data_IF_455025524407
#
_entry.id   IF_455025524407
#
_cell.length_a   1.000
_cell.length_b   1.000
_cell.length_c   1.000
_cell.angle_alpha   90.00
_cell.angle_beta   90.00
_cell.angle_gamma   90.00
#
_symmetry.space_group_name_H-M   'P 1'
#
loop_
_entity.id
_entity.type
_entity.pdbx_description
1 polymer ?
#
# COMPACT_ATOMS: atom_id res chain seq x y z
N UNK A 1 2.73 -19.69 -31.02
CA UNK A 1 1.69 -20.11 -30.63
C UNK A 1 0.96 -19.45 -29.97
N UNK A 2 -0.51 -18.96 -29.82
CA UNK A 2 -1.54 -18.39 -29.32
C UNK A 2 -1.75 -19.43 -28.06
N UNK A 3 -1.71 -18.89 -26.56
CA UNK A 3 -2.22 -19.94 -25.26
C UNK A 3 -3.31 -18.76 -24.83
N UNK A 4 -4.46 -19.73 -24.75
CA UNK A 4 -5.77 -18.96 -24.65
C UNK A 4 -6.01 -19.23 -22.82
N UNK A 5 -6.17 -18.19 -22.21
CA UNK A 5 -6.38 -18.46 -20.63
C UNK A 5 -8.09 -17.90 -20.68
N UNK A 6 -8.78 -19.03 -20.33
CA UNK A 6 -10.08 -19.19 -19.95
C UNK A 6 -10.28 -18.22 -18.51
N UNK A 7 -11.02 -16.85 -18.39
CA UNK A 7 -11.60 -15.85 -17.36
C UNK A 7 -12.92 -16.32 -17.04
N UNK A 8 -13.34 -16.64 -16.42
CA UNK A 8 -14.82 -16.57 -16.32
C UNK A 8 -14.82 -15.06 -15.56
N UNK A 9 -16.25 -14.52 -16.39
CA UNK A 9 -16.89 -13.13 -16.00
C UNK A 9 -18.33 -13.54 -15.16
N UNK A 10 -18.92 -13.07 -14.63
CA UNK A 10 -20.45 -13.04 -13.89
C UNK A 10 -21.24 -13.56 -15.25
N UNK A 11 -21.06 -12.89 -16.31
CA UNK A 11 -22.25 -13.27 -17.21
C UNK A 11 -21.80 -13.87 -18.62
N UNK A 12 -20.16 -13.81 -19.02
CA UNK A 12 -19.59 -14.51 -20.44
C UNK A 12 -18.64 -15.07 -20.03
N UNK A 13 -18.40 -15.92 -20.76
CA UNK A 13 -16.89 -16.73 -20.71
C UNK A 13 -16.11 -15.59 -21.96
N UNK A 14 -15.28 -15.25 -21.30
CA UNK A 14 -14.50 -13.88 -22.20
C UNK A 14 -12.87 -15.02 -22.27
N UNK A 15 -12.38 -15.32 -23.28
CA UNK A 15 -11.36 -15.80 -23.46
C UNK A 15 -10.32 -14.67 -23.52
N UNK A 16 -9.13 -15.03 -22.78
CA UNK A 16 -7.79 -14.15 -22.64
C UNK A 16 -7.03 -14.59 -23.58
N UNK A 17 -6.86 -13.75 -24.75
CA UNK A 17 -6.10 -14.26 -25.77
C UNK A 17 -4.58 -13.57 -25.35
N UNK A 18 -3.64 -14.14 -25.32
CA UNK A 18 -2.20 -14.13 -25.24
C UNK A 18 -1.81 -13.52 -26.91
N UNK A 19 -1.95 -12.37 -27.23
CA UNK A 19 -1.13 -11.99 -28.75
C UNK A 19 0.33 -11.35 -28.63
N UNK A 20 0.51 -12.13 -29.97
CA UNK A 20 2.43 -11.97 -29.84
C UNK A 20 2.35 -10.56 -30.91
N UNK A 21 2.23 -9.38 -30.49
CA UNK A 21 2.93 -8.19 -31.65
C UNK A 21 3.94 -8.56 -32.37
N UNK A 22 3.75 -8.97 -33.65
CA UNK A 22 4.81 -8.41 -34.75
C UNK A 22 6.02 -9.14 -34.56
N UNK A 23 6.32 -10.60 -35.19
CA UNK A 23 7.31 -10.91 -35.59
C UNK A 23 8.43 -11.06 -34.98
N UNK A 24 8.61 -10.08 -34.00
CA UNK A 24 9.72 -10.85 -32.88
C UNK A 24 9.25 -10.98 -31.18
N UNK A 25 9.91 -12.17 -31.48
CA UNK A 25 10.33 -13.56 -30.12
C UNK A 25 10.60 -12.35 -29.27
N UNK A 26 9.80 -11.85 -28.51
CA UNK A 26 10.34 -11.11 -27.11
C UNK A 26 9.09 -10.12 -26.40
N UNK A 27 8.02 -10.09 -26.55
CA UNK A 27 6.97 -9.30 -25.61
C UNK A 27 5.61 -10.30 -25.55
N UNK A 28 5.18 -10.94 -25.02
CA UNK A 28 4.24 -10.91 -24.70
C UNK A 28 2.90 -10.08 -24.07
N UNK A 29 1.90 -9.81 -24.32
CA UNK A 29 0.92 -8.81 -24.08
C UNK A 29 -0.40 -9.23 -23.56
N UNK A 30 -0.72 -9.82 -22.49
CA UNK A 30 -1.89 -9.98 -22.23
C UNK A 30 -3.35 -8.82 -22.28
N UNK A 31 -4.17 -8.90 -23.23
CA UNK A 31 -4.76 -8.45 -23.50
C UNK A 31 -6.58 -8.39 -22.74
N UNK A 32 -6.86 -7.66 -22.22
CA UNK A 32 -8.37 -8.06 -21.42
C UNK A 32 -9.28 -7.14 -22.83
N UNK A 33 -9.97 -7.88 -24.03
CA UNK A 33 -11.13 -7.20 -24.45
C UNK A 33 -12.35 -7.04 -24.58
N UNK A 34 -12.80 -7.90 -23.28
CA UNK A 34 -14.14 -8.12 -22.45
C UNK A 34 -14.91 -7.43 -22.86
N UNK A 35 -15.94 -7.29 -23.37
CA UNK A 35 -17.46 -5.81 -23.08
C UNK A 35 -17.35 -6.24 -21.81
N UNK A 36 -18.02 -4.72 -20.87
CA UNK A 36 -17.97 -4.62 -19.67
C UNK A 36 -17.97 -5.83 -18.45
N UNK A 37 -17.17 -5.64 -17.66
CA UNK A 37 -17.76 -7.00 -16.50
C UNK A 37 -16.14 -7.41 -15.52
N UNK A 38 -16.54 -7.59 -14.56
CA UNK A 38 -15.55 -8.44 -13.41
C UNK A 38 -14.60 -9.13 -14.14
N UNK A 39 -13.05 -9.10 -13.90
CA UNK A 39 -11.81 -10.15 -13.71
C UNK A 39 -12.45 -10.91 -12.97
N UNK A 40 -12.49 -11.40 -13.09
CA UNK A 40 -13.11 -12.59 -11.69
C UNK A 40 -12.38 -13.57 -11.46
N UNK A 41 -11.85 -14.12 -12.24
CA UNK A 41 -10.26 -14.81 -12.06
C UNK A 41 -9.41 -15.37 -13.27
N UNK A 42 -8.72 -15.14 -13.28
CA UNK A 42 -7.57 -16.07 -14.38
C UNK A 42 -7.45 -17.29 -13.91
N UNK A 43 -8.26 -18.19 -14.44
CA UNK A 43 -7.79 -19.62 -13.97
C UNK A 43 -6.54 -20.30 -14.94
N UNK A 44 -6.22 -20.30 -14.29
CA UNK A 44 -4.23 -21.21 -14.71
C UNK A 44 -3.41 -19.96 -13.72
N UNK A 45 -2.73 -21.11 -13.45
CA UNK A 45 -1.14 -20.36 -13.16
C UNK A 45 -0.15 -19.71 -13.79
N UNK A 46 -0.38 -19.00 -13.91
CA UNK A 46 0.46 -17.85 -15.11
C UNK A 46 1.68 -18.62 -14.04
N UNK A 47 2.55 -20.32 -14.69
CA UNK A 47 3.63 -20.60 -13.42
C UNK A 47 4.77 -19.31 -13.80
N UNK A 48 5.44 -19.76 -12.22
CA UNK A 48 6.53 -18.54 -12.18
C UNK A 48 8.21 -19.47 -13.17
N UNK A 49 7.71 -20.54 -13.95
CA UNK A 49 8.57 -21.40 -15.08
C UNK A 49 7.58 -20.67 -16.07
N UNK A 50 7.08 -20.10 -16.83
CA UNK A 50 6.44 -20.07 -17.92
C UNK A 50 7.58 -19.96 -19.20
N UNK A 51 8.00 -21.03 -19.11
CA UNK A 51 9.44 -21.23 -19.95
C UNK A 51 9.06 -21.69 -21.26
N UNK A 52 8.23 -20.62 -22.37
CA UNK A 52 8.18 -20.87 -23.53
C UNK A 52 9.31 -20.69 -24.14
N UNK A 53 10.86 -21.06 -24.04
CA UNK A 53 11.62 -20.66 -24.24
C UNK A 53 12.85 -19.33 -24.24
N UNK A 54 11.70 -18.15 -24.91
CA UNK A 54 12.03 -16.97 -24.19
C UNK A 54 11.87 -16.05 -22.88
N UNK A 55 12.94 -15.46 -22.14
CA UNK A 55 12.72 -14.62 -21.27
C UNK A 55 11.86 -13.55 -21.61
N UNK A 56 11.45 -13.28 -22.50
CA UNK A 56 10.28 -11.47 -23.16
C UNK A 56 9.77 -11.48 -21.95
N UNK A 57 9.51 -10.31 -21.69
CA UNK A 57 9.13 -9.63 -21.15
C UNK A 57 6.78 -9.90 -21.16
N UNK A 58 6.07 -10.23 -19.78
CA UNK A 58 5.28 -10.60 -20.18
C UNK A 58 4.59 -9.29 -19.57
N UNK A 59 4.25 -8.62 -20.30
CA UNK A 59 3.22 -7.48 -19.82
C UNK A 59 1.75 -7.78 -19.62
N UNK A 60 1.11 -7.17 -18.35
CA UNK A 60 -0.50 -7.19 -17.97
C UNK A 60 -0.95 -5.82 -18.55
N UNK A 61 -1.77 -5.59 -19.17
CA UNK A 61 -2.82 -5.15 -19.92
C UNK A 61 -4.27 -5.38 -19.76
N UNK A 62 -4.83 -4.41 -18.74
CA UNK A 62 -6.01 -4.44 -18.58
C UNK A 62 -7.10 -3.50 -19.19
N UNK A 63 -8.05 -4.05 -19.97
CA UNK A 63 -8.69 -3.30 -20.96
C UNK A 63 -9.56 -2.03 -20.19
N UNK A 64 -10.12 -0.99 -21.46
CA UNK A 64 -10.95 0.36 -20.84
C UNK A 64 -12.31 0.02 -20.57
N UNK A 65 -12.49 -1.56 -21.15
CA UNK A 65 -13.68 -1.86 -20.22
C UNK A 65 -14.05 -2.19 -18.78
N UNK A 66 -12.92 -2.88 -18.03
CA UNK A 66 -12.95 -3.73 -17.29
C UNK A 66 -13.34 -2.41 -15.97
N UNK A 67 -14.43 -3.10 -15.14
CA UNK A 67 -15.00 -1.93 -13.86
C UNK A 67 -14.53 -2.75 -12.74
N UNK A 68 -14.48 -3.92 -13.03
CA UNK A 68 -13.88 -4.60 -11.24
C UNK A 68 -12.46 -5.54 -11.61
N UNK A 69 -11.29 -5.64 -10.67
CA UNK A 69 -10.21 -6.39 -10.89
C UNK A 69 -10.81 -7.51 -9.75
N UNK A 70 -11.50 -8.94 -9.82
CA UNK A 70 -12.14 -9.58 -8.79
C UNK A 70 -10.77 -10.29 -8.12
N UNK A 71 -11.36 -11.09 -7.09
CA UNK A 71 -10.79 -11.91 -6.02
C UNK A 71 -10.11 -12.67 -6.64
N UNK A 72 -8.49 -12.44 -6.50
CA UNK A 72 -7.22 -13.62 -6.81
C UNK A 72 -7.37 -13.69 -8.46
N UNK A 73 -7.71 -12.31 -9.32
CA UNK A 73 -7.75 -12.38 -10.64
C UNK A 73 -6.70 -13.01 -10.75
N UNK A 74 -5.07 -12.27 -10.12
CA UNK A 74 -4.00 -12.34 -10.67
C UNK A 74 -3.07 -12.84 -9.71
N UNK A 75 -4.08 -13.90 -8.55
CA UNK A 75 -2.85 -14.23 -7.57
C UNK A 75 -2.04 -14.92 -7.70
N UNK A 76 -0.78 -15.02 -7.18
CA UNK A 76 0.63 -15.34 -7.38
C UNK A 76 0.81 -15.50 -8.87
N UNK A 77 0.55 -14.65 -9.67
CA UNK A 77 1.09 -14.32 -11.26
C UNK A 77 2.19 -13.81 -11.10
N UNK A 78 3.63 -14.22 -10.58
CA UNK A 78 5.18 -13.14 -10.77
C UNK A 78 5.66 -13.51 -11.74
N UNK A 79 5.02 -14.18 -12.57
CA UNK A 79 5.48 -13.83 -14.23
C UNK A 79 5.01 -12.46 -15.20
N UNK A 80 4.32 -11.69 -14.46
CA UNK A 80 4.07 -10.87 -15.32
C UNK A 80 5.14 -9.54 -15.01
N UNK A 81 5.89 -9.06 -16.16
CA UNK A 81 6.88 -7.58 -15.61
C UNK A 81 5.86 -6.59 -16.02
N UNK A 82 7.05 -5.48 -15.82
CA UNK A 82 6.73 -3.95 -16.69
C UNK A 82 5.69 -3.69 -15.73
N UNK A 83 5.39 -2.30 -16.14
CA UNK A 83 4.45 -1.52 -15.83
C UNK A 83 2.53 -1.96 -15.32
N UNK A 84 2.72 -2.28 -14.31
CA UNK A 84 0.65 -1.85 -13.92
C UNK A 84 -0.29 -0.46 -14.50
N UNK A 85 -0.84 -0.77 -15.48
CA UNK A 85 -1.56 -0.07 -15.88
C UNK A 85 -3.03 -0.20 -15.46
N UNK A 86 -3.82 0.46 -14.76
CA UNK A 86 -5.25 0.01 -13.85
C UNK A 86 -5.90 1.19 -14.48
N UNK A 87 -6.80 0.44 -15.67
CA UNK A 87 -7.60 1.78 -16.22
C UNK A 87 -8.86 2.43 -15.34
N UNK A 88 -9.05 3.82 -15.52
CA UNK A 88 -9.63 4.71 -14.81
C UNK A 88 -11.64 3.71 -15.53
N UNK A 89 -12.04 3.29 -15.50
CA UNK A 89 -12.81 2.32 -15.61
C UNK A 89 -12.91 1.68 -14.28
N UNK A 90 -11.85 1.04 -13.42
CA UNK A 90 -12.12 0.09 -12.87
C UNK A 90 -12.36 0.85 -11.18
N UNK A 91 -13.42 0.33 -10.90
CA UNK A 91 -14.22 0.63 -9.50
C UNK A 91 -13.33 0.56 -8.47
N UNK A 92 -13.32 -0.89 -8.35
CA UNK A 92 -12.56 -1.84 -7.19
C UNK A 92 -11.74 -3.04 -7.39
N UNK A 93 -10.52 -3.05 -6.82
CA UNK A 93 -10.12 -4.19 -6.75
C UNK A 93 -10.17 -4.98 -5.64
N UNK A 94 -10.73 -6.62 -5.45
CA UNK A 94 -11.20 -6.62 -4.93
C UNK A 94 -10.49 -7.96 -3.95
N UNK A 95 -10.51 -8.93 -3.07
CA UNK A 95 -9.75 -9.72 -2.28
C UNK A 95 -8.36 -10.56 -2.94
N UNK A 96 -7.23 -10.19 -2.78
CA UNK A 96 -5.93 -11.00 -3.07
C UNK A 96 -5.44 -10.81 -4.62
N UNK A 97 -6.59 -9.67 -5.48
CA UNK A 97 -6.30 -9.63 -6.43
C UNK A 97 -4.81 -9.89 -7.52
N UNK A 98 -4.13 -9.07 -7.16
CA UNK A 98 -2.50 -9.10 -7.17
C UNK A 98 -1.77 -9.46 -6.31
N UNK A 99 -1.68 -10.52 -5.12
CA UNK A 99 -0.89 -10.74 -4.29
C UNK A 99 -0.09 -11.69 -4.83
N UNK A 100 1.18 -11.87 -4.40
CA UNK A 100 2.44 -12.03 -4.92
C UNK A 100 2.89 -11.84 -6.39
N UNK A 101 2.90 -10.95 -7.23
CA UNK A 101 2.81 -10.35 -8.43
C UNK A 101 4.08 -9.45 -8.47
N UNK A 102 5.18 -10.51 -8.01
CA UNK A 102 6.49 -9.88 -7.85
C UNK A 102 6.89 -9.41 -9.05
N UNK A 103 6.51 -10.13 -10.14
CA UNK A 103 7.61 -9.45 -11.02
C UNK A 103 7.05 -7.95 -11.91
N UNK A 104 5.75 -7.43 -11.35
CA UNK A 104 5.71 -6.27 -11.70
C UNK A 104 6.33 -5.02 -11.09
N UNK A 105 7.11 -4.24 -12.33
CA UNK A 105 7.72 -3.04 -11.48
C UNK A 105 7.04 -1.31 -12.09
N UNK A 106 7.85 -0.59 -11.98
CA UNK A 106 7.91 0.85 -11.98
C UNK A 106 6.65 1.28 -10.40
N UNK A 107 6.15 2.44 -11.02
CA UNK A 107 4.99 2.93 -10.10
C UNK A 107 4.06 2.28 -10.21
N UNK A 108 3.28 2.27 -9.08
CA UNK A 108 1.70 1.85 -8.67
C UNK A 108 0.70 3.32 -8.85
N UNK A 109 0.01 3.29 -9.68
CA UNK A 109 -1.02 4.21 -9.71
C UNK A 109 -2.56 3.85 -9.69
N UNK A 110 -2.84 4.05 -8.62
CA UNK A 110 -4.35 3.59 -8.99
C UNK A 110 -5.19 4.67 -8.96
N UNK A 111 -5.89 4.19 -9.96
CA UNK A 111 -6.84 6.10 -10.34
C UNK A 111 -7.79 6.54 -9.40
N UNK A 112 -8.49 7.46 -9.66
CA UNK A 112 -9.43 7.84 -8.43
C UNK A 112 -10.66 7.43 -9.16
N UNK A 113 -11.20 6.32 -9.96
CA UNK A 113 -12.12 6.15 -10.26
C UNK A 113 -12.43 5.28 -8.72
N UNK A 114 -11.29 4.42 -8.25
CA UNK A 114 -11.30 3.39 -7.25
C UNK A 114 -11.78 3.48 -6.05
N UNK A 115 -12.73 2.90 -5.25
CA UNK A 115 -13.14 3.28 -4.06
C UNK A 115 -13.04 2.58 -3.38
N UNK A 116 -12.48 1.30 -3.77
CA UNK A 116 -12.32 0.50 -2.86
C UNK A 116 -11.46 -0.66 -3.46
N UNK A 117 -10.50 -1.17 -2.57
CA UNK A 117 -8.72 -1.59 -2.52
C UNK A 117 -8.87 -2.86 -1.32
N UNK A 118 -8.93 -4.41 -1.85
CA UNK A 118 -9.39 -5.31 -1.00
C UNK A 118 -8.46 -5.69 0.05
N UNK A 119 -8.74 -6.95 0.88
CA UNK A 119 -7.49 -7.30 1.73
C UNK A 119 -6.46 -7.98 1.03
N UNK A 120 -5.57 -7.64 1.24
CA UNK A 120 -4.31 -7.91 0.38
C UNK A 120 -4.04 -8.10 -1.20
N UNK A 121 -4.53 -7.28 -1.34
CA UNK A 121 -4.64 -7.13 -2.77
C UNK A 121 -3.31 -6.24 -3.78
N UNK A 122 -2.26 -6.08 -3.12
CA UNK A 122 -0.97 -5.61 -3.69
C UNK A 122 0.10 -6.50 -2.81
N UNK A 123 -0.31 -7.33 -1.53
CA UNK A 123 0.47 -7.85 -1.10
C UNK A 123 1.52 -8.87 -1.80
N UNK A 124 2.44 -8.45 -1.20
CA UNK A 124 3.98 -9.24 -1.83
C UNK A 124 4.35 -8.75 -3.45
N UNK A 125 3.82 -7.56 -4.02
CA UNK A 125 4.11 -7.38 -5.19
C UNK A 125 5.83 -6.48 -5.12
N UNK A 126 6.65 -7.06 -4.50
CA UNK A 126 8.07 -6.47 -4.39
C UNK A 126 8.71 -6.16 -5.22
N UNK A 127 8.32 -6.70 -6.64
CA UNK A 127 9.14 -5.83 -7.96
C UNK A 127 8.44 -4.28 -8.18
N UNK A 128 7.28 -3.72 -7.88
CA UNK A 128 7.55 -2.41 -8.08
C UNK A 128 8.71 -1.33 -7.05
N UNK A 129 9.17 -0.64 -8.05
CA UNK A 129 9.91 -0.05 -7.85
C UNK A 129 10.39 1.71 -7.76
N UNK A 130 9.07 1.72 -7.36
CA UNK A 130 8.60 3.59 -7.43
C UNK A 130 7.84 3.72 -6.84
N UNK A 131 6.90 4.85 -6.97
CA UNK A 131 6.19 5.33 -6.22
C UNK A 131 4.67 4.88 -5.90
N UNK A 132 3.52 4.83 -4.79
CA UNK A 132 2.95 4.91 -4.92
C UNK A 132 1.82 5.76 -4.59
N UNK A 133 0.74 5.69 -6.02
CA UNK A 133 -0.46 6.87 -5.48
C UNK A 133 -1.61 6.44 -5.56
N UNK A 134 -2.40 6.32 -4.35
CA UNK A 134 -3.73 6.62 -3.68
C UNK A 134 -4.54 7.29 -4.66
N UNK A 135 -5.73 6.60 -4.80
CA UNK A 135 -6.78 7.13 -5.27
C UNK A 135 -7.41 8.29 -4.23
N UNK A 136 -7.69 9.44 -4.22
CA UNK A 136 -8.29 10.74 -4.01
C UNK A 136 -9.85 11.53 -3.91
N UNK A 137 -10.02 9.77 -4.51
CA UNK A 137 -11.51 9.54 -4.68
C UNK A 137 -12.61 10.12 -2.60
N UNK A 138 -13.78 10.65 -2.36
CA UNK A 138 -14.17 10.83 -0.99
C UNK A 138 -14.72 9.56 -0.89
N UNK A 139 -14.79 8.55 -1.45
CA UNK A 139 -15.36 7.26 -1.12
C UNK A 139 -14.31 6.57 -0.77
N UNK A 140 -13.41 6.58 -0.94
CA UNK A 140 -12.31 5.99 -0.91
C UNK A 140 -11.21 5.99 0.61
N UNK A 141 -12.51 5.33 1.86
CA UNK A 141 -12.12 5.46 2.84
C UNK A 141 -11.46 4.94 4.29
N UNK A 142 -11.19 4.03 3.52
CA UNK A 142 -10.37 3.28 4.24
C UNK A 142 -9.03 2.31 3.58
N UNK A 143 -7.74 2.39 4.12
CA UNK A 143 -6.82 1.24 3.80
C UNK A 143 -6.72 0.25 4.70
N UNK A 144 -6.99 -0.85 3.27
CA UNK A 144 -7.70 -2.51 4.46
C UNK A 144 -6.26 -3.44 4.77
N UNK A 145 -6.89 -4.14 5.41
CA UNK A 145 -5.84 -4.52 5.63
C UNK A 145 -4.64 -5.67 4.82
N UNK A 146 -3.69 -5.93 5.06
CA UNK A 146 -2.76 -6.24 4.26
C UNK A 146 -2.64 -5.55 2.69
N UNK A 147 -3.14 -4.66 2.88
CA UNK A 147 -3.10 -4.24 0.84
C UNK A 147 -1.90 -4.33 0.94
N UNK A 148 -1.07 -3.26 0.87
CA UNK A 148 0.64 -3.55 0.38
C UNK A 148 1.19 -4.01 1.16
N UNK A 149 0.90 -5.19 2.30
CA UNK A 149 2.21 -5.58 2.92
C UNK A 149 3.47 -6.28 2.44
N UNK A 150 4.22 -5.94 2.16
CA UNK A 150 5.79 -6.86 1.82
C UNK A 150 6.00 -6.39 0.16
N UNK A 151 5.18 -4.71 -0.18
CA UNK A 151 5.71 -4.20 -1.53
C UNK A 151 6.96 -3.62 -1.37
N UNK A 152 8.00 -3.79 -0.89
CA UNK A 152 9.07 -3.70 -0.01
C UNK A 152 9.80 -2.80 -1.29
N UNK A 153 9.73 -2.84 -2.96
CA UNK A 153 10.30 -2.08 -3.70
C UNK A 153 9.67 -0.43 -4.30
N UNK A 154 8.23 -0.39 -3.67
CA UNK A 154 7.32 0.80 -3.30
C UNK A 154 8.40 1.44 -2.72
N UNK A 155 9.26 3.01 -2.95
CA UNK A 155 9.83 4.02 -2.91
C UNK A 155 9.34 5.44 -2.85
N UNK A 156 10.00 6.11 -2.04
CA UNK A 156 9.93 7.15 -2.37
C UNK A 156 8.55 8.02 -1.54
N UNK A 157 7.86 8.90 -1.20
CA UNK A 157 6.93 9.28 0.20
C UNK A 157 5.30 8.83 -0.08
N UNK A 158 4.98 8.30 0.95
CA UNK A 158 3.96 7.78 0.62
C UNK A 158 2.48 8.97 0.86
N UNK A 159 1.67 9.34 0.73
CA UNK A 159 0.59 10.46 0.69
C UNK A 159 -0.77 9.52 1.17
N UNK A 160 -1.31 9.53 2.24
CA UNK A 160 -2.41 9.35 3.07
C UNK A 160 -3.38 10.02 2.07
N UNK A 161 -4.40 9.93 1.19
CA UNK A 161 -5.19 11.06 0.94
C UNK A 161 -6.32 11.52 2.30
N UNK A 162 -6.56 12.57 2.11
CA UNK A 162 -7.61 13.40 3.55
C UNK A 162 -9.02 12.36 3.15
N UNK A 163 -8.92 11.74 2.56
CA UNK A 163 -10.53 10.91 2.10
C UNK A 163 -10.61 9.81 3.28
N UNK A 164 -9.13 9.17 3.68
CA UNK A 164 -8.79 7.71 4.61
C UNK A 164 -9.38 8.16 6.13
N UNK A 165 -9.84 7.35 6.44
CA UNK A 165 -10.35 7.50 7.83
C UNK A 165 -10.19 5.91 8.57
N UNK A 166 -9.52 4.82 8.19
CA UNK A 166 -9.08 3.75 8.72
C UNK A 166 -7.83 3.19 7.74
N UNK A 167 -6.60 3.36 8.18
CA UNK A 167 -6.24 2.21 7.64
C UNK A 167 -5.34 1.10 9.10
N UNK A 168 -5.95 -0.04 8.45
CA UNK A 168 -5.94 -1.22 8.67
C UNK A 168 -4.82 -2.01 9.15
N UNK A 169 -4.75 -3.37 9.77
CA UNK A 169 -3.61 -3.95 10.21
C UNK A 169 -2.86 -4.39 9.03
N UNK A 170 -1.60 -4.11 9.18
CA UNK A 170 -0.83 -4.41 8.13
C UNK A 170 -0.53 -3.76 6.97
N UNK A 171 -1.50 -3.09 6.81
CA UNK A 171 -1.68 -2.30 5.41
C UNK A 171 -0.48 -2.09 4.97
N UNK A 172 0.51 -1.55 5.09
CA UNK A 172 1.94 -0.80 4.47
C UNK A 172 2.79 -1.45 5.54
N UNK A 173 3.12 -2.51 6.11
CA UNK A 173 3.90 -3.83 6.80
C UNK A 173 4.73 -3.63 5.68
N UNK A 174 6.10 -3.52 6.09
CA UNK A 174 7.48 -4.44 5.49
C UNK A 174 7.30 -3.57 4.00
N UNK A 175 7.32 -2.15 3.63
CA UNK A 175 6.86 -1.30 2.42
C UNK A 175 8.65 -0.39 2.40
N UNK A 176 8.76 -0.33 0.89
CA UNK A 176 10.37 0.81 0.78
C UNK A 176 10.31 2.34 0.72
N UNK A 177 8.90 2.51 1.71
CA UNK A 177 8.80 3.89 1.76
C UNK A 177 10.16 5.14 2.19
N UNK A 178 10.28 6.00 1.78
CA UNK A 178 11.40 6.83 2.50
C UNK A 178 10.60 8.29 2.48
N UNK A 179 11.50 8.94 3.64
CA UNK A 179 11.08 10.04 3.62
C UNK A 179 10.25 10.36 5.09
N UNK A 180 9.98 11.57 5.59
CA UNK A 180 8.91 11.55 6.40
C UNK A 180 7.42 11.06 5.91
N UNK A 181 6.64 10.82 7.04
CA UNK A 181 5.35 10.00 6.78
C UNK A 181 4.42 10.90 7.35
N UNK A 182 3.18 11.57 7.06
CA UNK A 182 2.13 12.29 7.48
C UNK A 182 1.00 11.53 7.57
N UNK A 183 0.26 11.39 8.85
CA UNK A 183 -0.95 10.49 9.20
C UNK A 183 -1.97 12.11 9.25
N UNK A 184 -2.85 11.93 8.07
CA UNK A 184 -4.00 13.23 7.86
C UNK A 184 -4.88 13.35 9.08
N UNK A 185 -5.39 14.51 9.14
CA UNK A 185 -6.46 14.65 10.61
C UNK A 185 -7.74 13.87 10.13
N UNK A 186 -7.90 13.58 8.83
CA UNK A 186 -8.83 12.31 8.48
C UNK A 186 -9.30 11.22 9.12
N UNK A 187 -7.79 10.71 9.43
CA UNK A 187 -7.32 9.31 10.12
C UNK A 187 -7.84 9.23 11.50
N UNK A 188 -8.73 8.30 11.79
CA UNK A 188 -9.26 8.13 13.19
C UNK A 188 -8.26 7.09 13.77
N UNK A 189 -8.23 5.78 12.87
CA UNK A 189 -7.57 4.56 13.40
C UNK A 189 -6.29 4.17 12.86
N UNK A 190 -5.06 3.54 13.55
CA UNK A 190 -4.49 2.86 12.65
C UNK A 190 -4.25 1.74 13.54
N UNK A 191 -4.42 0.74 12.68
CA UNK A 191 -4.20 -1.05 12.77
C UNK A 191 -3.11 -1.35 13.17
N UNK A 192 -3.39 -2.89 13.97
CA UNK A 192 -1.70 -3.76 14.29
C UNK A 192 -0.98 -3.61 13.05
N UNK A 193 0.38 -3.02 13.55
CA UNK A 193 1.51 -2.86 12.70
C UNK A 193 1.69 -2.84 11.04
N UNK A 194 0.75 -1.89 11.17
CA UNK A 194 0.11 -1.04 9.37
C UNK A 194 1.06 -0.59 8.78
N UNK A 195 2.40 0.07 9.85
CA UNK A 195 3.81 0.37 9.14
C UNK A 195 4.86 -0.42 9.24
N UNK A 196 4.80 -1.64 10.12
CA UNK A 196 5.70 -2.23 10.82
C UNK A 196 6.66 -2.32 9.69
N UNK A 197 8.21 -2.22 10.22
CA UNK A 197 9.16 -2.82 9.12
C UNK A 197 9.21 -1.53 8.14
N UNK A 198 8.66 -0.53 8.15
CA UNK A 198 9.18 0.49 6.82
C UNK A 198 10.35 0.68 7.09
N UNK A 199 11.42 0.22 7.18
CA UNK A 199 13.20 0.57 7.97
C UNK A 199 13.59 1.78 7.17
N UNK A 200 12.90 2.12 5.71
CA UNK A 200 13.48 3.13 4.70
C UNK A 200 13.02 4.37 5.23
N UNK A 201 11.98 4.53 6.01
CA UNK A 201 10.97 6.01 6.78
C UNK A 201 12.26 6.78 7.34
N UNK A 202 12.49 8.06 6.84
CA UNK A 202 13.71 8.76 7.47
C UNK A 202 13.00 10.02 7.73
N UNK A 203 13.46 10.85 9.12
CA UNK A 203 13.27 11.76 9.36
C UNK A 203 11.75 12.02 10.30
N UNK A 204 10.68 12.07 10.25
CA UNK A 204 9.72 12.34 10.89
C UNK A 204 8.19 11.65 10.45
N UNK A 205 7.35 11.57 11.89
CA UNK A 205 6.17 10.90 11.83
C UNK A 205 5.12 12.12 12.12
N UNK A 206 4.40 12.41 11.11
CA UNK A 206 3.14 13.13 11.92
C UNK A 206 1.79 12.46 11.96
N UNK A 207 1.60 12.75 12.93
CA UNK A 207 0.45 12.10 13.71
C UNK A 207 -1.03 12.83 13.48
N UNK A 208 -1.98 12.87 12.75
CA UNK A 208 -3.13 14.12 12.36
C UNK A 208 -3.80 13.78 14.01
N UNK A 209 -4.70 15.29 13.94
CA UNK A 209 -5.37 15.60 15.35
C UNK A 209 -6.45 14.69 16.04
N UNK A 210 -7.18 13.85 14.78
CA UNK A 210 -8.35 13.51 14.99
C UNK A 210 -7.91 11.82 15.12
N UNK A 211 -6.35 11.64 15.53
CA UNK A 211 -6.27 9.56 15.89
C UNK A 211 -6.69 9.91 17.04
N UNK A 212 -7.45 8.82 16.88
CA UNK A 212 -7.53 8.00 18.66
C UNK A 212 -7.40 6.80 19.05
N UNK A 213 -6.74 6.01 18.26
CA UNK A 213 -6.96 4.60 17.99
C UNK A 213 -5.65 4.55 17.42
N UNK A 214 -4.39 4.04 17.86
CA UNK A 214 -2.75 3.62 17.21
C UNK A 214 -2.76 2.03 18.04
N UNK A 215 -2.75 1.29 17.11
CA UNK A 215 -2.46 -0.10 17.76
C UNK A 215 -1.10 -1.12 18.29
N UNK A 216 -0.88 -2.01 18.50
CA UNK A 216 0.35 -2.26 18.55
C UNK A 216 1.23 -2.53 17.32
N UNK A 217 2.30 -2.10 17.79
CA UNK A 217 3.53 -2.04 16.87
C UNK A 217 3.27 -1.03 15.44
N UNK A 218 2.37 -0.58 15.28
CA UNK A 218 1.96 0.40 14.00
C UNK A 218 3.26 1.01 13.16
N UNK A 219 4.18 1.52 14.16
CA UNK A 219 5.64 2.11 13.41
C UNK A 219 6.63 1.30 14.30
N UNK A 220 6.35 -0.41 14.65
CA UNK A 220 7.06 -0.54 15.12
C UNK A 220 8.21 -1.03 13.93
N UNK A 221 9.43 -0.73 14.43
CA UNK A 221 10.85 -1.28 13.55
C UNK A 221 10.87 -0.63 12.14
N UNK A 222 10.30 0.94 12.43
CA UNK A 222 10.91 2.30 11.50
C UNK A 222 11.88 2.81 11.94
N UNK A 223 13.08 2.11 11.78
CA UNK A 223 14.54 2.52 12.34
C UNK A 223 14.76 3.91 11.99
N UNK A 224 14.48 4.36 10.86
CA UNK A 224 14.90 5.61 10.43
C UNK A 224 14.33 6.91 11.17
N UNK A 225 13.36 6.83 11.66
CA UNK A 225 12.42 7.72 12.43
C UNK A 225 13.01 8.17 13.33
N UNK A 226 13.59 9.57 13.82
CA UNK A 226 13.89 9.92 14.91
C UNK A 226 12.85 10.51 15.24
N UNK A 227 11.78 11.44 14.48
CA UNK A 227 11.11 12.88 15.53
C UNK A 227 9.19 12.11 15.15
N UNK A 228 8.62 12.42 16.78
CA UNK A 228 7.71 11.56 16.23
C UNK A 228 6.46 13.65 16.60
N UNK A 229 5.66 13.92 15.62
CA UNK A 229 4.39 14.74 16.29
C UNK A 229 3.08 14.32 16.64
N UNK A 230 2.63 15.00 17.15
CA UNK A 230 1.32 14.09 17.61
C UNK A 230 0.45 15.29 18.65
N UNK A 231 -0.79 15.91 18.55
CA UNK A 231 -1.56 16.12 18.87
C UNK A 231 -2.77 15.19 19.40
N UNK A 232 -2.62 13.89 19.21
CA UNK A 232 -3.50 12.94 19.62
C UNK A 232 -3.72 13.15 21.02
N UNK A 233 -4.66 12.63 21.67
CA UNK A 233 -5.02 12.04 23.10
C UNK A 233 -4.20 10.59 23.11
N UNK A 234 -3.55 11.07 23.95
CA UNK A 234 -2.26 9.84 24.34
C UNK A 234 -3.21 8.71 25.11
N UNK A 235 -4.57 9.04 25.82
CA UNK A 235 -4.77 7.93 26.89
C UNK A 235 -5.66 6.41 25.89
N UNK A 236 -6.02 6.77 24.84
CA UNK A 236 -6.26 6.00 23.58
C UNK A 236 -5.06 5.18 23.12
N UNK A 237 -3.33 5.50 23.61
CA UNK A 237 -2.43 4.37 22.75
C UNK A 237 -2.35 3.37 23.79
N UNK A 238 -2.98 2.40 23.33
CA UNK A 238 -2.35 1.08 24.82
C UNK A 238 -1.22 0.17 24.00
N UNK A 239 -0.41 0.62 24.78
CA UNK A 239 0.92 -0.12 24.18
C UNK A 239 2.09 0.58 23.53
N UNK A 240 3.14 1.08 24.50
CA UNK A 240 4.58 1.59 23.96
C UNK A 240 4.80 0.60 22.60
N UNK A 241 4.03 -0.15 22.32
CA UNK A 241 4.60 -1.26 21.36
C UNK A 241 4.47 -0.88 20.04
N UNK A 242 3.70 0.16 20.11
CA UNK A 242 3.36 1.20 19.13
C UNK A 242 4.63 1.57 18.25
N UNK A 243 5.64 1.79 18.90
CA UNK A 243 7.12 2.27 18.43
C UNK A 243 7.98 1.09 18.49
N UNK A 244 7.97 0.22 19.18
CA UNK A 244 8.78 -0.87 19.14
C UNK A 244 9.76 -1.22 18.13
N UNK A 245 11.13 -1.07 18.61
CA UNK A 245 12.36 -1.24 17.86
C UNK A 245 12.38 0.04 17.04
N UNK A 246 11.74 0.76 17.04
CA UNK A 246 12.53 2.57 16.60
C UNK A 246 13.41 3.16 17.19
N UNK A 247 14.54 2.35 16.97
CA UNK A 247 16.05 2.76 17.82
C UNK A 247 16.60 4.14 17.37
N UNK A 248 16.19 4.40 16.65
CA UNK A 248 16.30 6.31 15.93
C UNK A 248 15.12 7.12 16.84
N UNK A 249 14.48 6.75 17.12
CA UNK A 249 13.59 7.61 17.96
C UNK A 249 13.76 8.62 19.03
N UNK A 250 14.28 9.73 19.12
CA UNK A 250 14.85 10.64 20.28
C UNK A 250 14.04 11.54 20.79
N UNK A 251 12.70 11.79 19.90
CA UNK A 251 11.85 12.92 20.05
C UNK A 251 10.90 12.76 19.86
N UNK A 252 10.01 13.27 21.01
CA UNK A 252 8.41 13.35 20.58
C UNK A 252 8.12 15.40 20.59
N UNK A 253 7.16 15.78 20.19
CA UNK A 253 6.56 16.71 20.22
C UNK A 253 5.23 16.41 20.08
N UNK A 254 4.43 17.42 21.33
CA UNK A 254 3.16 16.45 21.60
C UNK A 254 2.80 18.20 21.97
N UNK A 255 1.38 18.29 21.38
CA UNK A 255 0.49 19.48 22.38
C UNK A 255 0.70 20.35 23.54
N UNK A 256 0.82 21.30 23.96
CA UNK A 256 0.93 21.43 25.33
C UNK A 256 0.31 20.60 26.34
N UNK A 257 -0.91 20.54 26.40
CA UNK A 257 -1.33 20.03 27.54
C UNK A 257 -1.35 18.54 27.35
N UNK A 258 -0.82 17.99 26.83
CA UNK A 258 -0.53 16.23 26.72
C UNK A 258 0.63 16.19 27.29
N UNK A 259 1.91 16.86 27.47
CA UNK A 259 2.89 16.80 27.65
C UNK A 259 3.49 15.68 29.10
N UNK A 260 2.22 16.12 29.83
CA UNK A 260 2.64 15.41 31.34
C UNK A 260 2.42 14.05 31.12
N UNK A 261 1.39 13.65 30.04
CA UNK A 261 0.79 12.40 30.17
C UNK A 261 1.79 11.63 29.60
N UNK A 262 2.49 12.29 28.53
CA UNK A 262 3.16 11.39 27.14
C UNK A 262 5.08 11.77 27.86
N UNK A 263 5.25 12.10 29.09
CA UNK A 263 6.32 12.10 30.23
C UNK A 263 5.62 10.92 31.07
N UNK A 264 5.20 10.68 31.61
CA UNK A 264 4.67 9.51 32.40
C UNK A 264 4.57 8.07 31.82
N UNK A 265 4.24 7.83 30.15
CA UNK A 265 4.13 6.85 29.09
C UNK A 265 5.86 6.68 28.97
N UNK A 266 6.45 7.42 28.66
CA UNK A 266 7.56 7.17 27.63
C UNK A 266 8.92 7.60 28.30
N UNK A 267 8.82 8.11 29.46
CA UNK A 267 9.92 8.07 30.07
C UNK A 267 11.07 6.52 30.91
N UNK A 268 9.84 5.25 31.25
CA UNK A 268 10.43 4.38 31.78
C UNK A 268 11.58 3.55 30.68
N UNK A 269 12.32 4.33 30.55
CA UNK A 269 13.70 3.32 30.17
C UNK A 269 14.37 3.74 29.01
N UNK A 270 13.43 4.77 27.77
CA UNK A 270 13.92 4.81 26.59
C UNK A 270 14.96 5.99 25.93
N UNK A 271 15.61 6.41 27.28
CA UNK A 271 15.60 8.29 26.46
C UNK A 271 15.32 9.02 25.76
N UNK A 272 13.66 9.02 25.39
CA UNK A 272 13.32 9.61 24.97
C UNK A 272 13.14 11.36 25.28
N UNK A 273 12.96 12.23 24.40
CA UNK A 273 12.74 13.30 24.87
C UNK A 273 11.12 13.70 24.62
N UNK A 274 10.75 14.49 26.07
CA UNK A 274 9.24 15.10 25.34
C UNK A 274 9.12 16.62 25.38
N UNK A 275 8.75 17.33 24.49
CA UNK A 275 8.52 18.70 24.07
C UNK A 275 7.37 19.02 24.05
N UNK A 276 7.11 20.42 24.22
CA UNK A 276 5.68 20.65 23.73
C UNK A 276 6.16 21.88 22.55
N UNK A 277 4.56 21.67 21.59
CA UNK A 277 5.16 22.00 20.39
C UNK A 277 5.44 23.40 20.08
N UNK A 278 5.14 24.12 20.89
CA UNK A 278 6.28 25.50 21.26
C UNK A 278 7.14 25.35 21.39
N UNK A 279 7.81 24.56 21.29
CA UNK A 279 9.20 24.27 21.19
C UNK A 279 10.03 24.25 19.76
N UNK A 280 9.43 24.18 18.99
CA UNK A 280 9.35 23.62 17.26
C UNK A 280 10.01 24.75 16.66
N UNK A 281 11.45 24.48 15.91
CA UNK A 281 11.93 25.48 16.01
C UNK A 281 11.49 26.24 13.98
N UNK A 282 10.64 25.26 13.59
CA UNK A 282 9.41 25.45 12.70
C UNK A 282 8.01 25.30 12.55
N UNK A 283 7.35 25.95 11.81
CA UNK A 283 5.75 25.80 12.06
C UNK A 283 5.60 24.81 11.12
N UNK A 284 4.96 23.39 11.44
CA UNK A 284 4.51 22.53 10.77
C UNK A 284 4.21 22.84 8.95
N UNK A 285 4.77 22.23 8.39
CA UNK A 285 3.90 22.68 6.79
C UNK A 285 2.43 22.06 6.59
N UNK A 286 1.45 22.98 6.87
CA UNK A 286 -0.10 22.26 6.68
C UNK A 286 0.31 21.53 5.28
#
# INVERSE_FOLDING_TARGET
MSKVFQGTTTNNVTELTLQNEGGNIGTQTIVWDGTQGTIDQVIGDIPNNWKDGDDSLKQLQIGSSCTSIGSHAFYYCSGFTGALTIPNSVTSIKFQAFENCSGLTGSLTIPDSVTFIGYAAFKGCSGFNSSLTLPTNPNFTSIRSEAFRSCTGLTGSLVIPDSVTTIEDFSFRNCGFTGSLTIPDSVISIGYAAFQGCTNLTGSITIGNNVTNISDQAFGYCIGVNTLYTNADVASWIGIGGLTGTSSLTTIYVGPDAVGTYTSTFQQGSGMTVLPWNNYPNPIPN
#
